data_IF_624663864531
#
_entry.id   IF_624663864531
#
_cell.length_a   1.000
_cell.length_b   1.000
_cell.length_c   1.000
_cell.angle_alpha   90.00
_cell.angle_beta   90.00
_cell.angle_gamma   90.00
#
_symmetry.space_group_name_H-M   'P 1'
#
loop_
_entity.id
_entity.type
_entity.pdbx_description
1 polymer ?
#
# COMPACT_ATOMS: atom_id res chain seq x y z
N UNK A 1 -11.70 13.54 9.10
CA UNK A 1 -11.51 12.37 8.65
C UNK A 1 -11.63 10.95 9.83
N UNK A 2 -12.27 10.08 9.53
CA UNK A 2 -12.24 8.85 10.42
C UNK A 2 -11.09 7.76 9.57
N UNK A 3 -10.37 7.31 10.17
CA UNK A 3 -9.51 6.33 10.13
C UNK A 3 -9.84 4.79 10.24
N UNK A 4 -9.90 3.75 9.45
CA UNK A 4 -10.57 2.99 9.58
C UNK A 4 -9.76 1.46 9.78
N UNK A 5 -9.21 1.21 10.53
CA UNK A 5 -8.09 -0.27 10.72
C UNK A 5 -8.79 -0.98 9.55
N UNK A 6 -8.02 -1.69 9.19
CA UNK A 6 -8.24 -2.75 8.07
C UNK A 6 -6.81 -3.61 8.68
N UNK A 7 -7.66 -5.19 8.28
CA UNK A 7 -7.06 -6.07 8.53
C UNK A 7 -6.05 -6.63 7.10
N UNK A 8 -4.74 -6.21 7.44
CA UNK A 8 -3.78 -6.58 6.40
C UNK A 8 -3.42 -8.30 5.87
N UNK A 9 -3.80 -9.03 6.71
CA UNK A 9 -3.33 -10.59 6.41
C UNK A 9 -5.12 -10.69 6.01
N UNK A 10 -6.05 -10.01 5.82
CA UNK A 10 -7.72 -10.72 5.20
C UNK A 10 -6.46 -10.78 3.42
N UNK A 11 -6.01 -9.80 3.11
CA UNK A 11 -5.63 -9.99 1.57
C UNK A 11 -4.85 -11.26 1.47
N UNK A 12 -5.33 -11.60 0.03
CA UNK A 12 -4.35 -12.79 -0.77
C UNK A 12 -3.08 -12.82 -0.56
N UNK A 13 -2.79 -13.64 -0.61
CA UNK A 13 -1.46 -13.88 -0.18
C UNK A 13 -0.38 -13.70 -1.04
N UNK A 14 -0.77 -13.36 -2.07
CA UNK A 14 0.03 -12.72 -3.57
C UNK A 14 0.16 -11.44 -3.60
N UNK A 15 -0.72 -10.76 -2.93
CA UNK A 15 -0.98 -9.38 -2.74
C UNK A 15 -0.78 -8.71 -1.32
N UNK A 16 -0.22 -9.71 -0.25
CA UNK A 16 0.42 -9.09 0.66
C UNK A 16 1.60 -8.99 0.17
N UNK A 17 2.60 -10.38 -0.44
CA UNK A 17 3.91 -10.87 -0.59
C UNK A 17 4.26 -9.84 -1.82
N UNK A 18 3.14 -9.21 -2.66
CA UNK A 18 3.48 -7.90 -3.78
C UNK A 18 3.96 -7.01 -2.23
N UNK A 19 2.61 -6.17 -1.28
CA UNK A 19 3.35 -5.36 -1.02
C UNK A 19 5.02 -5.19 0.30
N UNK A 20 5.02 -6.45 1.06
CA UNK A 20 5.92 -7.06 1.37
C UNK A 20 7.55 -7.09 0.37
N UNK A 21 7.30 -7.37 -1.07
CA UNK A 21 8.76 -7.47 -1.28
C UNK A 21 8.80 -6.22 -2.34
N UNK A 22 7.48 -5.76 -3.10
CA UNK A 22 7.42 -4.97 -4.05
C UNK A 22 7.30 -3.43 -3.96
N UNK A 23 8.06 -3.04 -3.04
CA UNK A 23 7.61 -1.60 -2.44
C UNK A 23 8.34 -0.65 -2.96
N UNK A 24 8.23 0.52 -3.32
CA UNK A 24 9.06 1.73 -3.59
C UNK A 24 9.33 2.49 -2.06
N UNK A 25 10.66 2.87 -2.44
CA UNK A 25 11.42 3.77 -0.93
C UNK A 25 11.60 4.61 -1.38
N UNK A 26 11.08 6.15 -1.14
CA UNK A 26 11.47 7.70 -1.14
C UNK A 26 12.76 7.44 -0.75
N UNK A 27 12.93 7.39 0.13
CA UNK A 27 14.94 7.53 0.69
C UNK A 27 15.72 6.76 0.17
N UNK A 28 14.89 5.42 -0.03
CA UNK A 28 16.13 4.61 -0.92
C UNK A 28 16.35 5.24 -3.01
N UNK A 29 15.05 5.72 -3.05
CA UNK A 29 15.17 5.81 -4.51
C UNK A 29 14.81 4.58 -5.18
N UNK A 30 14.52 3.25 -4.73
CA UNK A 30 14.36 2.16 -5.25
C UNK A 30 12.64 1.30 -5.45
N UNK A 31 12.76 0.98 -6.22
CA UNK A 31 11.99 -0.20 -6.15
C UNK A 31 12.30 -1.53 -5.89
N UNK A 32 11.69 -2.27 -5.44
CA UNK A 32 11.50 -3.88 -4.91
C UNK A 32 12.25 -4.12 -3.72
N UNK A 33 11.99 -2.82 -2.89
CA UNK A 33 12.87 -3.07 -1.56
C UNK A 33 11.81 -3.65 -0.40
N UNK A 34 10.65 -3.84 -0.61
CA UNK A 34 9.72 -4.10 -0.04
C UNK A 34 9.99 -3.80 1.36
N UNK A 35 8.04 -3.82 2.26
CA UNK A 35 7.83 -3.41 3.32
C UNK A 35 7.94 -4.35 4.86
N UNK A 36 8.06 -3.88 6.01
CA UNK A 36 7.60 -4.67 6.90
C UNK A 36 6.99 -4.01 7.88
N UNK A 37 6.21 -4.53 9.19
CA UNK A 37 5.40 -4.07 10.00
C UNK A 37 4.24 -3.56 9.24
N UNK A 38 3.62 -4.03 8.11
CA UNK A 38 2.36 -3.31 7.44
C UNK A 38 1.26 -3.00 8.54
N UNK A 39 0.65 -2.02 8.09
CA UNK A 39 -0.40 -1.45 8.62
C UNK A 39 -1.53 -0.81 7.54
N UNK A 40 -2.71 -1.71 7.13
CA UNK A 40 -3.78 -1.71 6.41
C UNK A 40 -4.73 -0.72 7.36
N UNK A 41 -5.50 0.52 6.62
CA UNK A 41 -6.01 1.53 7.13
C UNK A 41 -6.77 2.26 5.95
N UNK A 42 -8.27 2.51 6.15
CA UNK A 42 -8.99 3.55 5.11
C UNK A 42 -9.37 4.61 5.56
N UNK A 43 -9.05 5.62 4.90
CA UNK A 43 -9.54 7.06 5.46
C UNK A 43 -10.13 7.77 4.57
N UNK A 44 -11.29 8.14 4.44
CA UNK A 44 -12.29 9.02 3.04
C UNK A 44 -12.41 8.47 1.94
N UNK A 45 -12.80 6.57 2.43
CA UNK A 45 -12.68 5.52 0.94
C UNK A 45 -11.88 5.47 0.27
N UNK A 46 -10.54 5.56 0.89
CA UNK A 46 -9.39 5.47 0.22
C UNK A 46 -8.23 4.68 0.99
N UNK A 47 -8.11 3.17 0.31
CA UNK A 47 -7.51 2.66 1.40
C UNK A 47 -5.93 2.46 1.28
N UNK A 48 -5.27 2.56 2.75
CA UNK A 48 -3.35 2.75 2.33
C UNK A 48 -3.03 2.09 3.31
N UNK A 49 -1.70 1.57 3.06
CA UNK A 49 -0.67 0.63 3.77
C UNK A 49 0.37 0.96 3.97
N UNK A 50 0.41 1.34 5.26
CA UNK A 50 1.90 1.83 5.81
C UNK A 50 3.03 0.61 6.65
N UNK A 51 3.96 0.79 6.04
CA UNK A 51 5.13 0.05 6.51
C UNK A 51 6.50 0.70 6.60
N UNK A 52 7.41 0.11 6.76
CA UNK A 52 8.67 0.00 7.22
C UNK A 52 9.83 -0.30 5.93
N UNK A 53 10.26 0.56 5.16
CA UNK A 53 11.20 -0.11 4.21
C UNK A 53 12.12 -1.17 4.68
N UNK A 54 12.19 -2.49 3.98
CA UNK A 54 13.06 -3.23 4.64
C UNK A 54 14.78 -3.26 4.50
N UNK A 55 14.73 -2.37 3.76
CA UNK A 55 16.35 -1.91 3.66
C UNK A 55 17.06 -0.66 4.28
N UNK A 56 16.17 0.88 4.51
CA UNK A 56 16.41 1.89 5.74
C UNK A 56 16.20 1.82 6.33
N UNK A 57 14.28 1.01 6.83
CA UNK A 57 13.64 1.29 7.69
C UNK A 57 12.59 2.65 7.83
N UNK A 58 12.33 3.49 6.64
CA UNK A 58 11.77 4.56 6.56
C UNK A 58 10.53 4.19 6.58
N UNK A 59 9.12 4.95 7.31
CA UNK A 59 8.10 5.13 6.68
C UNK A 59 7.50 4.89 5.05
N UNK A 60 6.56 4.39 4.73
CA UNK A 60 6.73 3.70 3.27
C UNK A 60 4.95 3.59 3.19
N UNK A 61 4.37 4.28 2.46
CA UNK A 61 2.91 4.35 2.03
C UNK A 61 3.01 3.95 0.72
N UNK A 62 1.72 2.97 0.75
CA UNK A 62 0.97 2.53 -0.71
C UNK A 62 -0.31 2.89 -0.56
N UNK A 63 -0.84 3.47 -1.61
CA UNK A 63 -2.15 3.86 -1.83
C UNK A 63 -2.66 2.80 -2.82
N UNK A 64 -3.78 2.16 -2.21
CA UNK A 64 -4.46 1.02 -3.06
C UNK A 64 -5.48 1.72 -3.77
N UNK A 65 -5.68 2.28 -4.85
CA UNK A 65 -6.77 1.86 -5.74
C UNK A 65 -7.40 1.01 -5.67
N UNK A 66 -8.81 1.03 -5.21
CA UNK A 66 -9.96 0.38 -5.15
C UNK A 66 -10.61 -0.10 -6.95
N UNK A 67 -10.50 -0.76 -7.88
CA UNK A 67 -11.39 -0.92 -9.10
C UNK A 67 -12.61 -0.18 -9.08
N UNK A 68 -13.27 0.49 -8.21
CA UNK A 68 -14.72 1.14 -7.83
C UNK A 68 -13.51 2.78 -8.48
N UNK A 69 -12.70 2.99 -8.39
CA UNK A 69 -11.92 4.64 -9.00
C UNK A 69 -11.09 4.03 -9.68
N UNK A 70 -11.10 3.28 -10.93
CA UNK A 70 -10.95 3.22 -11.98
C UNK A 70 -11.77 3.87 -12.44
N UNK A 71 -11.51 5.55 -12.96
CA UNK A 71 -13.12 6.40 -13.49
C UNK A 71 -12.92 5.94 -14.33
N UNK A 72 -14.00 5.97 -14.94
CA UNK A 72 -14.29 5.69 -16.51
C UNK A 72 -13.45 6.64 -17.10
N UNK A 73 -12.48 5.76 -18.11
CA UNK A 73 -11.63 6.00 -19.14
C UNK A 73 -12.74 6.62 -20.35
N UNK A 74 -13.11 7.78 -20.39
CA UNK A 74 -13.78 8.04 -21.67
C UNK A 74 -12.66 8.58 -22.90
N UNK A 75 -12.28 7.07 -23.33
CA UNK A 75 -11.61 6.94 -24.68
C UNK A 75 -12.78 8.08 -25.65
N UNK A 76 -13.02 9.15 -25.87
CA UNK A 76 -13.41 10.37 -26.76
C UNK A 76 -11.99 10.67 -27.85
#
# INVERSE_FOLDING_TARGET
>A
MERTERDFYARDKEDQEAFLTQTWCNDCMEVDLGMKDPVEYEMGGVVYIDGKCVKCGSTVTTEIADDDTDGEWDDE
#
